data_IF_463107177299
#
_entry.id   IF_463107177299
#
_cell.length_a   1.000
_cell.length_b   1.000
_cell.length_c   1.000
_cell.angle_alpha   90.00
_cell.angle_beta   90.00
_cell.angle_gamma   90.00
#
_symmetry.space_group_name_H-M   'P 1'
#
loop_
_entity.id
_entity.type
_entity.pdbx_description
1 polymer ?
#
# COMPACT_ATOMS: atom_id res chain seq x y z
N UNK A 1 -7.81 11.95 16.53
CA UNK A 1 -8.93 11.94 15.80
C UNK A 1 -8.93 13.73 16.25
N UNK A 2 -9.46 14.69 16.03
CA UNK A 2 -9.69 15.69 16.27
C UNK A 2 -11.07 16.15 17.18
N UNK A 3 -11.66 15.38 17.46
CA UNK A 3 -13.03 15.55 17.87
C UNK A 3 -12.47 15.54 19.70
N UNK A 4 -13.41 16.57 20.55
CA UNK A 4 -12.96 17.14 21.56
C UNK A 4 -13.76 16.53 22.43
N UNK A 5 -12.56 15.79 23.45
CA UNK A 5 -13.53 14.52 24.68
C UNK A 5 -13.13 15.87 25.94
N UNK A 6 -14.20 15.68 26.93
CA UNK A 6 -13.85 16.43 28.15
C UNK A 6 -13.64 15.54 29.19
N UNK A 7 -13.02 15.87 30.34
CA UNK A 7 -13.10 14.65 31.25
C UNK A 7 -13.69 15.91 32.57
N UNK A 8 -15.05 15.02 33.03
CA UNK A 8 -15.66 15.30 34.29
C UNK A 8 -15.05 14.41 35.46
N UNK A 9 -14.96 14.78 36.65
CA UNK A 9 -14.03 14.33 37.90
C UNK A 9 -13.24 13.52 36.81
N UNK A 10 -13.68 11.79 37.04
CA UNK A 10 -12.68 10.84 36.58
C UNK A 10 -13.44 10.37 35.33
N UNK A 11 -14.63 10.56 34.94
CA UNK A 11 -15.61 10.36 33.58
C UNK A 11 -14.81 11.31 32.57
N UNK A 12 -15.36 10.22 31.25
CA UNK A 12 -14.73 11.13 30.18
C UNK A 12 -16.42 11.25 28.96
N UNK A 13 -16.41 12.26 29.22
CA UNK A 13 -17.59 12.86 28.03
C UNK A 13 -17.02 13.04 26.55
N UNK A 14 -17.99 12.09 25.45
CA UNK A 14 -17.05 12.40 24.28
C UNK A 14 -18.82 12.08 23.28
N UNK A 15 -18.97 12.93 22.60
CA UNK A 15 -20.24 13.69 21.73
C UNK A 15 -21.59 13.14 22.80
N UNK A 16 -20.90 14.24 24.09
CA UNK A 16 -22.76 14.03 24.79
C UNK A 16 -22.91 12.72 25.71
N UNK A 17 -22.12 12.25 25.11
CA UNK A 17 -22.06 10.61 26.11
C UNK A 17 -21.24 10.55 27.45
N UNK A 18 -21.29 10.39 28.39
CA UNK A 18 -20.49 9.94 29.64
C UNK A 18 -19.91 8.44 29.70
N UNK A 19 -18.50 8.44 29.68
CA UNK A 19 -17.87 6.96 29.53
C UNK A 19 -17.64 6.98 31.03
N UNK A 20 -17.58 6.02 32.07
CA UNK A 20 -16.89 5.57 33.07
C UNK A 20 -15.44 5.82 32.80
N UNK A 21 -14.52 6.56 33.66
CA UNK A 21 -13.21 6.84 33.43
C UNK A 21 -12.29 5.60 34.02
N UNK A 22 -12.13 4.64 33.49
CA UNK A 22 -11.36 3.27 34.30
C UNK A 22 -9.83 3.80 33.41
N UNK A 23 -8.99 2.94 34.24
CA UNK A 23 -7.50 3.10 33.75
C UNK A 23 -7.41 2.75 32.56
N UNK A 24 -8.03 1.74 32.58
CA UNK A 24 -7.79 0.84 30.92
C UNK A 24 -8.05 1.27 29.66
N UNK A 25 -9.28 2.32 30.10
CA UNK A 25 -9.67 3.50 29.15
C UNK A 25 -8.61 4.29 29.03
N UNK A 26 -8.33 4.93 29.85
CA UNK A 26 -6.99 6.10 29.66
C UNK A 26 -5.92 5.84 29.24
N UNK A 27 -5.56 4.31 29.80
CA UNK A 27 -4.46 3.71 28.81
C UNK A 27 -4.48 4.33 27.28
N UNK A 28 -5.90 3.38 27.12
CA UNK A 28 -5.96 3.08 25.72
C UNK A 28 -6.01 4.16 24.68
N UNK A 29 -6.59 5.10 25.55
CA UNK A 29 -6.83 7.04 25.05
C UNK A 29 -5.13 7.61 25.20
N UNK A 30 -4.59 7.34 25.89
CA UNK A 30 -3.33 8.53 26.38
C UNK A 30 -1.84 7.97 26.22
N UNK A 31 -1.90 6.46 26.41
CA UNK A 31 -0.71 5.78 26.56
C UNK A 31 -0.49 5.30 25.03
N UNK A 32 1.06 5.89 24.58
CA UNK A 32 1.63 4.69 23.51
C UNK A 32 1.79 2.98 23.42
N UNK A 33 1.73 2.60 24.48
CA UNK A 33 1.30 1.38 24.94
C UNK A 33 1.16 0.60 25.73
N UNK A 34 -0.52 0.47 25.80
CA UNK A 34 -1.46 0.14 26.91
C UNK A 34 -1.51 -1.10 27.23
N UNK A 35 -1.36 -1.41 28.72
CA UNK A 35 -1.14 -2.56 29.00
C UNK A 35 -1.85 -3.34 30.11
N UNK A 36 -2.86 -2.26 30.43
CA UNK A 36 -4.28 -2.50 31.86
C UNK A 36 -5.33 -2.10 31.67
N UNK A 37 -6.20 -2.94 30.66
CA UNK A 37 -7.07 -2.81 30.28
C UNK A 37 -8.19 -4.18 30.10
N UNK A 38 -9.28 -3.89 30.06
CA UNK A 38 -10.41 -5.07 29.84
C UNK A 38 -10.47 -5.08 28.85
N UNK A 39 -11.75 -6.23 28.28
CA UNK A 39 -12.64 -6.04 27.37
C UNK A 39 -13.24 -5.30 26.86
N UNK A 40 -13.94 -4.53 28.24
CA UNK A 40 -15.25 -3.93 28.33
C UNK A 40 -14.71 -2.05 27.85
N UNK A 41 -13.03 -2.29 27.81
CA UNK A 41 -12.54 -1.01 27.80
C UNK A 41 -12.27 -0.72 26.31
N UNK A 42 -11.98 -2.25 25.51
CA UNK A 42 -11.77 -2.04 24.76
C UNK A 42 -12.77 -1.96 23.70
N UNK A 43 -14.33 -2.13 24.08
CA UNK A 43 -15.65 -2.13 23.12
C UNK A 43 -15.97 -0.56 23.17
N UNK A 44 -15.40 0.28 24.53
CA UNK A 44 -15.68 1.43 24.96
C UNK A 44 -14.52 2.05 23.82
N UNK A 45 -13.56 1.73 23.79
CA UNK A 45 -12.53 2.39 22.99
C UNK A 45 -12.84 2.13 21.53
N UNK A 46 -13.30 0.90 21.32
CA UNK A 46 -13.59 1.02 19.55
C UNK A 46 -14.69 2.00 19.43
N UNK A 47 -15.89 2.00 20.26
CA UNK A 47 -16.99 2.88 19.68
C UNK A 47 -16.33 4.46 19.43
N UNK A 48 -15.61 4.98 20.39
CA UNK A 48 -15.02 6.35 20.47
C UNK A 48 -14.19 6.34 19.27
N UNK A 49 -13.00 5.54 18.59
CA UNK A 49 -12.38 5.35 17.50
C UNK A 49 -13.37 4.90 16.14
N UNK A 50 -14.99 4.81 16.71
CA UNK A 50 -15.50 4.70 15.01
C UNK A 50 -16.01 5.92 14.81
N UNK A 51 -16.77 6.64 15.96
CA UNK A 51 -17.51 8.00 15.97
C UNK A 51 -16.47 9.01 15.63
N UNK A 52 -15.07 8.81 16.09
CA UNK A 52 -13.80 10.34 15.61
C UNK A 52 -13.15 9.93 15.00
N UNK A 53 -13.48 8.55 13.94
CA UNK A 53 -12.49 8.63 12.41
C UNK A 53 -11.02 8.12 12.78
N UNK A 54 -10.75 8.06 14.51
CA UNK A 54 -9.65 7.96 14.69
C UNK A 54 -8.88 7.22 13.87
N UNK A 55 -9.13 6.04 13.31
CA UNK A 55 -8.62 4.78 12.81
C UNK A 55 -8.20 5.33 10.89
N UNK A 56 -8.69 6.35 10.72
CA UNK A 56 -8.55 6.45 9.62
C UNK A 56 -7.55 7.91 9.48
N UNK A 57 -6.86 7.83 7.62
CA UNK A 57 -5.86 9.00 7.81
C UNK A 57 -6.81 10.53 7.86
N UNK A 58 -5.81 11.65 8.29
CA UNK A 58 -6.42 13.03 8.49
C UNK A 58 -7.93 13.39 9.16
N UNK A 59 -8.16 11.57 10.21
CA UNK A 59 -9.34 11.66 10.86
C UNK A 59 -10.54 11.80 9.75
N UNK A 60 -10.78 11.72 8.91
CA UNK A 60 -11.92 11.97 7.83
C UNK A 60 -12.72 10.32 7.26
N UNK A 61 -14.08 10.31 7.87
CA UNK A 61 -14.68 9.68 7.51
C UNK A 61 -14.23 8.65 5.88
N UNK A 62 -14.24 9.48 4.60
CA UNK A 62 -13.85 9.00 3.45
C UNK A 62 -12.55 8.81 2.89
N UNK A 63 -11.57 8.81 4.15
CA UNK A 63 -10.03 8.72 3.76
C UNK A 63 -9.94 7.04 3.93
N UNK A 64 -8.71 6.66 3.58
CA UNK A 64 -8.11 5.44 3.68
C UNK A 64 -8.14 5.09 5.70
N UNK A 65 -7.88 3.68 5.63
CA UNK A 65 -7.80 3.12 7.14
C UNK A 65 -6.07 4.02 7.17
N UNK A 66 -5.73 3.95 8.36
CA UNK A 66 -4.34 4.54 8.75
C UNK A 66 -3.14 3.10 8.44
N UNK A 67 -2.10 3.30 8.15
CA UNK A 67 -1.33 2.28 7.88
C UNK A 67 -0.12 2.39 9.11
N UNK A 68 -0.43 3.01 10.37
CA UNK A 68 0.55 3.44 11.27
C UNK A 68 1.44 2.27 12.10
N UNK A 69 2.77 2.05 11.71
CA UNK A 69 3.48 0.86 12.23
C UNK A 69 3.69 0.92 14.14
N UNK A 70 2.90 1.92 14.77
CA UNK A 70 3.01 1.96 16.07
C UNK A 70 2.38 0.65 16.66
N UNK A 71 2.66 0.13 17.36
CA UNK A 71 2.49 -1.16 18.31
C UNK A 71 0.91 -0.63 18.62
N UNK A 72 0.54 -0.14 19.18
CA UNK A 72 -0.61 0.12 19.71
C UNK A 72 -1.98 -0.03 18.08
N UNK A 73 -1.21 0.94 17.11
CA UNK A 73 -2.12 0.88 16.02
C UNK A 73 -2.08 -0.77 15.87
N UNK A 74 -1.00 -1.65 15.10
CA UNK A 74 -0.70 -2.55 14.68
C UNK A 74 -1.25 -3.85 15.42
N UNK A 75 -1.40 -3.82 16.74
CA UNK A 75 -2.10 -4.93 17.77
C UNK A 75 -3.38 -4.45 18.60
N UNK A 76 -3.85 -3.36 18.40
CA UNK A 76 -5.12 -3.00 19.09
C UNK A 76 -5.91 -2.50 18.18
N UNK A 77 -5.54 -1.29 17.80
CA UNK A 77 -6.56 -0.82 16.44
C UNK A 77 -6.96 -1.29 15.23
N UNK A 78 -5.91 -1.45 14.79
CA UNK A 78 -6.02 -2.28 13.48
C UNK A 78 -7.00 -3.80 13.62
N UNK A 79 -7.07 -4.85 14.85
CA UNK A 79 -7.46 -5.63 14.71
C UNK A 79 -8.82 -5.05 14.99
N UNK A 80 -9.23 -4.59 16.13
CA UNK A 80 -10.34 -4.25 16.55
C UNK A 80 -11.43 -3.61 15.38
N UNK A 81 -10.61 -2.80 14.07
CA UNK A 81 -11.51 -2.34 13.53
C UNK A 81 -11.54 -3.17 11.97
N UNK A 82 -10.59 -4.05 11.98
CA UNK A 82 -10.73 -5.51 10.84
C UNK A 82 -12.18 -6.74 11.67
N UNK A 83 -11.85 -6.66 12.91
CA UNK A 83 -13.42 -7.45 13.22
C UNK A 83 -14.45 -7.24 12.66
N UNK A 84 -14.46 -5.92 13.10
CA UNK A 84 -16.30 -5.21 12.57
C UNK A 84 -16.22 -5.05 11.40
N UNK A 85 -15.28 -4.52 10.08
CA UNK A 85 -15.44 -4.51 8.87
C UNK A 85 -16.00 -6.23 8.19
N UNK A 86 -15.59 -7.69 8.86
CA UNK A 86 -15.27 -8.71 8.50
C UNK A 86 -16.88 -8.89 9.08
N UNK A 87 -17.55 -8.52 9.88
CA UNK A 87 -18.62 -8.68 10.49
C UNK A 87 -20.03 -7.69 9.89
N UNK A 88 -19.72 -7.02 9.23
CA UNK A 88 -20.28 -6.09 8.00
C UNK A 88 -20.21 -6.81 7.01
N UNK A 89 -21.18 -7.66 6.35
CA UNK A 89 -21.44 -7.83 4.51
C UNK A 89 -20.10 -8.40 4.08
N UNK A 90 -20.33 -9.84 3.49
CA UNK A 90 -19.70 -10.11 2.57
C UNK A 90 -19.32 -9.02 1.20
N UNK A 91 -19.98 -7.84 1.22
CA UNK A 91 -19.92 -7.43 -0.17
C UNK A 91 -18.97 -6.12 -0.48
N UNK A 92 -18.90 -5.32 1.96
CA UNK A 92 -17.81 -4.37 1.49
C UNK A 92 -16.65 -5.11 2.15
N UNK A 93 -16.39 -6.51 2.22
CA UNK A 93 -15.17 -7.10 2.34
C UNK A 93 -13.98 -7.89 0.44
N UNK A 94 -15.63 -7.72 -0.07
CA UNK A 94 -14.96 -7.34 -1.67
C UNK A 94 -14.19 -6.59 -1.91
N UNK A 95 -14.58 -5.14 -2.36
CA UNK A 95 -14.06 -3.80 -2.47
C UNK A 95 -12.81 -3.36 -1.32
N UNK A 96 -12.03 -4.32 -0.82
CA UNK A 96 -10.83 -4.06 -0.12
C UNK A 96 -9.47 -4.98 -0.44
N UNK A 97 -10.20 -5.82 -1.10
CA UNK A 97 -8.60 -6.80 -1.47
C UNK A 97 -8.21 -6.63 -2.28
N UNK A 98 -6.72 -5.64 -2.21
CA UNK A 98 -5.72 -5.37 -2.91
C UNK A 98 -5.63 -6.95 -3.76
N UNK A 99 -6.25 -6.93 -4.94
CA UNK A 99 -5.66 -8.25 -5.73
C UNK A 99 -4.14 -7.59 -6.43
N UNK A 100 -3.50 -8.04 -5.88
CA UNK A 100 -2.21 -7.52 -6.49
C UNK A 100 -1.85 -7.50 -8.29
N UNK A 101 -1.55 -6.36 -8.63
CA UNK A 101 -1.54 -6.20 -10.19
C UNK A 101 -0.84 -7.56 -10.53
N UNK A 102 -1.32 -8.66 -11.49
CA UNK A 102 -0.75 -9.67 -11.60
C UNK A 102 0.18 -8.85 -12.88
N UNK A 103 1.49 -8.45 -12.61
CA UNK A 103 1.92 -8.30 -13.73
C UNK A 103 2.04 -9.59 -14.80
N UNK A 104 1.26 -9.43 -16.29
CA UNK A 104 1.55 -10.26 -16.64
C UNK A 104 2.42 -10.53 -17.58
N UNK A 105 3.50 -11.11 -16.91
CA UNK A 105 4.71 -11.45 -17.71
C UNK A 105 4.28 -12.15 -18.97
N UNK A 106 4.41 -11.17 -19.86
CA UNK A 106 4.57 -11.42 -21.38
C UNK A 106 5.55 -13.05 -21.64
N UNK A 107 5.19 -14.20 -21.86
CA UNK A 107 6.20 -14.76 -22.15
C UNK A 107 6.72 -15.31 -23.18
N UNK A 108 6.70 -13.59 -23.84
CA UNK A 108 7.65 -13.44 -24.85
C UNK A 108 8.74 -13.70 -24.68
N UNK A 109 9.16 -15.10 -24.29
CA UNK A 109 10.85 -15.77 -24.58
C UNK A 109 11.27 -14.35 -25.07
N UNK A 110 12.54 -14.71 -24.33
CA UNK A 110 13.76 -13.61 -24.71
C UNK A 110 13.87 -13.96 -26.57
N UNK A 111 13.28 -13.47 -27.45
CA UNK A 111 13.24 -13.99 -28.36
C UNK A 111 14.86 -13.76 -29.76
N UNK A 112 15.37 -14.92 -28.74
CA UNK A 112 17.20 -15.26 -29.07
C UNK A 112 16.91 -15.38 -30.78
N UNK A 113 16.65 -14.17 -30.89
CA UNK A 113 17.24 -14.43 -33.11
C UNK A 113 18.52 -14.30 -32.69
N UNK A 114 18.78 -15.59 -33.72
CA UNK A 114 20.39 -16.03 -33.96
C UNK A 114 19.89 -15.49 -35.56
N UNK A 115 20.64 -14.07 -35.52
CA UNK A 115 21.26 -13.64 -37.16
C UNK A 115 22.16 -14.55 -37.34
N UNK A 116 21.96 -15.28 -38.70
CA UNK A 116 22.71 -15.73 -39.37
C UNK A 116 23.99 -14.79 -40.76
N UNK A 117 23.24 -13.88 -40.97
CA UNK A 117 23.44 -12.83 -42.16
C UNK A 117 23.55 -11.41 -41.51
N UNK A 118 24.92 -10.94 -41.23
CA UNK A 118 25.66 -9.55 -40.51
C UNK A 118 24.31 -8.33 -41.38
N UNK A 119 23.92 -8.76 -42.56
CA UNK A 119 23.40 -8.12 -43.00
C UNK A 119 22.26 -7.42 -42.66
N UNK A 120 21.31 -8.39 -42.13
CA UNK A 120 20.10 -8.15 -41.06
C UNK A 120 20.48 -7.32 -39.70
N UNK A 121 21.29 -7.81 -39.37
CA UNK A 121 21.84 -7.27 -38.10
C UNK A 121 22.14 -5.98 -38.44
N UNK A 122 22.83 -4.94 -40.06
CA UNK A 122 22.71 -3.81 -40.10
C UNK A 122 21.00 -2.81 -40.46
N UNK A 123 20.47 -3.70 -40.96
CA UNK A 123 19.44 -3.09 -41.28
C UNK A 123 18.36 -3.06 -39.82
N UNK A 124 18.68 -3.96 -38.91
CA UNK A 124 17.76 -4.13 -37.67
C UNK A 124 18.27 -2.51 -36.52
N UNK A 125 19.95 -2.92 -37.05
CA UNK A 125 20.38 -1.30 -36.22
C UNK A 125 19.89 -0.01 -36.96
N UNK A 126 19.71 -0.23 -37.96
CA UNK A 126 19.21 1.42 -38.67
C UNK A 126 17.88 1.33 -38.27
N UNK A 127 16.67 0.25 -38.09
CA UNK A 127 15.19 0.59 -37.62
C UNK A 127 15.44 1.10 -36.19
N UNK A 128 16.46 0.81 -35.56
CA UNK A 128 15.91 0.85 -34.20
C UNK A 128 17.10 2.37 -33.90
N UNK A 129 18.05 2.75 -34.43
CA UNK A 129 18.50 4.04 -34.65
C UNK A 129 17.23 5.29 -34.95
N UNK A 130 16.28 4.74 -36.27
CA UNK A 130 15.06 5.55 -36.78
C UNK A 130 14.26 5.56 -35.62
N UNK A 131 13.56 4.80 -34.60
CA UNK A 131 13.20 4.41 -33.88
C UNK A 131 13.36 6.04 -32.20
N UNK A 132 14.81 5.17 -32.58
CA UNK A 132 15.20 6.50 -31.05
C UNK A 132 15.41 7.68 -31.43
N UNK A 133 15.33 7.87 -32.89
CA UNK A 133 15.46 9.26 -33.38
C UNK A 133 14.07 10.20 -32.97
N UNK A 134 12.78 9.26 -33.44
CA UNK A 134 11.47 9.58 -32.90
C UNK A 134 11.07 9.71 -31.74
N UNK A 135 12.02 9.24 -30.67
CA UNK A 135 11.33 9.53 -29.39
C UNK A 135 11.87 8.23 -28.82
N UNK A 136 11.57 7.10 -28.94
CA UNK A 136 11.39 5.62 -28.41
C UNK A 136 12.78 5.31 -27.89
N UNK A 137 12.65 5.44 -26.24
CA UNK A 137 14.12 5.32 -25.55
C UNK A 137 14.14 3.48 -25.24
N UNK A 138 12.96 2.69 -25.45
CA UNK A 138 13.12 1.73 -25.09
C UNK A 138 13.92 0.28 -25.94
N UNK A 139 14.87 0.78 -27.04
CA UNK A 139 15.90 0.24 -27.79
C UNK A 139 17.24 -0.30 -27.44
N UNK A 140 17.66 0.75 -26.20
CA UNK A 140 18.92 0.58 -25.67
C UNK A 140 19.55 -1.00 -25.90
N UNK A 141 18.98 -1.47 -24.81
CA UNK A 141 20.00 -3.13 -24.49
C UNK A 141 19.69 -3.33 -26.25
N UNK A 142 19.09 -3.57 -27.15
CA UNK A 142 19.03 -4.16 -28.63
C UNK A 142 20.28 -4.05 -29.05
N UNK A 143 20.04 -2.66 -29.22
CA UNK A 143 21.32 -1.67 -30.11
C UNK A 143 22.39 -2.13 -29.50
N UNK A 144 22.49 -2.45 -27.95
CA UNK A 144 24.49 -3.30 -27.40
C UNK A 144 24.36 -4.28 -27.79
N UNK A 145 23.19 -5.04 -27.91
CA UNK A 145 23.46 -6.44 -28.09
C UNK A 145 23.97 -6.69 -29.96
N UNK A 146 23.32 -6.04 -30.76
CA UNK A 146 24.01 -5.97 -32.13
C UNK A 146 25.01 -5.46 -32.59
N UNK A 147 25.59 -4.34 -31.33
CA UNK A 147 26.88 -3.96 -31.96
C UNK A 147 27.53 -4.77 -31.69
N UNK A 148 27.33 -5.46 -30.19
CA UNK A 148 28.54 -6.37 -29.83
C UNK A 148 28.52 -7.57 -31.15
N UNK A 149 28.03 -8.34 -31.34
CA UNK A 149 27.48 -9.05 -32.69
C UNK A 149 28.18 -8.95 -33.75
N UNK A 150 27.97 -7.55 -34.47
CA UNK A 150 28.91 -6.87 -35.55
C UNK A 150 30.50 -7.03 -34.74
N UNK A 151 30.84 -6.54 -34.20
CA UNK A 151 32.28 -6.40 -33.52
C UNK A 151 32.88 -7.68 -33.58
N UNK A 152 31.91 -8.70 -33.09
CA UNK A 152 32.55 -10.11 -32.61
C UNK A 152 32.89 -10.67 -34.16
N UNK A 153 32.01 -10.59 -35.18
CA UNK A 153 31.85 -10.54 -36.57
C UNK A 153 33.22 -10.01 -37.62
N UNK A 154 34.31 -8.89 -36.80
CA UNK A 154 34.89 -8.31 -37.29
C UNK A 154 34.38 -7.38 -38.31
N UNK A 155 33.08 -6.91 -38.77
CA UNK A 155 32.84 -6.17 -39.49
C UNK A 155 32.83 -4.65 -39.13
N UNK A 156 32.66 -4.28 -38.08
CA UNK A 156 32.78 -3.13 -36.84
C UNK A 156 34.10 -3.27 -36.20
N UNK A 157 34.80 -2.53 -35.99
CA UNK A 157 35.78 -1.22 -34.96
C UNK A 157 35.39 -1.25 -33.34
#
# INVERSE_FOLDING_TARGET
GDTRVFIDDNDIIFHNKRYKGTIGLYELLFKKAPTKYTKEDLEVYREMLLKSNAYRRYYKANQQIDGSRLPKYKYIIAPLISNLLKSSSPLENKLRLGEGLLKEVSINKTDYTYWNDPNELVDRLRLLIASQAAGHTNHRNEIVSIIEELREADIIE
#
